data_IF_266591010234
#
_entry.id   IF_266591010234
#
_cell.length_a   1.000
_cell.length_b   1.000
_cell.length_c   1.000
_cell.angle_alpha   90.00
_cell.angle_beta   90.00
_cell.angle_gamma   90.00
#
_symmetry.space_group_name_H-M   'P 1'
#
loop_
_entity.id
_entity.type
_entity.pdbx_description
1 polymer ?
#
# COMPACT_ATOMS: atom_id res chain seq x y z
N UNK A 1 -3.69 -41.07 -42.55
CA UNK A 1 -4.48 -40.25 -42.40
C UNK A 1 -4.67 -40.97 -41.26
N UNK A 2 -4.56 -40.17 -39.93
CA UNK A 2 -4.67 -40.29 -38.77
C UNK A 2 -6.12 -39.57 -38.35
N UNK A 3 -7.36 -40.06 -37.78
CA UNK A 3 -8.25 -39.73 -37.59
C UNK A 3 -7.90 -39.12 -36.18
N UNK A 4 -8.21 -37.67 -36.14
CA UNK A 4 -8.47 -36.74 -34.52
C UNK A 4 -9.66 -36.85 -33.85
N UNK A 5 -10.62 -37.68 -33.60
CA UNK A 5 -12.04 -37.21 -33.55
C UNK A 5 -12.47 -36.98 -31.92
N UNK A 6 -10.93 -36.79 -31.11
CA UNK A 6 -11.00 -36.37 -29.89
C UNK A 6 -10.66 -34.90 -29.91
N UNK A 7 -10.01 -33.99 -31.10
CA UNK A 7 -9.50 -33.05 -30.34
C UNK A 7 -10.52 -31.90 -30.64
N UNK A 8 -11.98 -32.53 -32.02
CA UNK A 8 -12.88 -31.52 -31.99
C UNK A 8 -13.64 -31.44 -31.08
N UNK A 9 -13.78 -32.15 -30.29
CA UNK A 9 -14.86 -32.74 -28.83
C UNK A 9 -14.11 -31.34 -27.91
N UNK A 10 -12.79 -31.62 -27.77
CA UNK A 10 -11.90 -30.95 -27.04
C UNK A 10 -11.72 -29.32 -27.36
N UNK A 11 -11.83 -29.06 -28.74
CA UNK A 11 -11.73 -27.51 -29.38
C UNK A 11 -13.14 -27.11 -29.05
N UNK A 12 -14.41 -27.66 -28.94
CA UNK A 12 -15.68 -27.49 -28.72
C UNK A 12 -15.66 -26.87 -27.18
N UNK A 13 -15.14 -28.07 -26.49
CA UNK A 13 -15.23 -27.48 -24.64
C UNK A 13 -14.46 -26.21 -24.58
N UNK A 14 -13.18 -26.42 -25.08
CA UNK A 14 -12.14 -25.38 -24.45
C UNK A 14 -13.30 -23.77 -25.36
N UNK A 15 -13.76 -23.90 -26.11
CA UNK A 15 -14.41 -22.29 -26.74
C UNK A 15 -15.48 -22.61 -25.99
N UNK A 16 -16.51 -23.25 -25.51
CA UNK A 16 -17.70 -23.08 -24.71
C UNK A 16 -17.08 -22.37 -23.26
N UNK A 17 -16.06 -23.39 -22.47
CA UNK A 17 -15.59 -22.60 -21.33
C UNK A 17 -14.78 -21.27 -21.81
N UNK A 18 -14.20 -20.90 -22.62
CA UNK A 18 -13.13 -19.42 -22.73
C UNK A 18 -14.88 -18.81 -22.96
N UNK A 19 -16.27 -18.85 -23.48
CA UNK A 19 -17.10 -18.58 -23.63
C UNK A 19 -17.96 -17.72 -21.83
N UNK A 20 -17.64 -18.89 -20.80
CA UNK A 20 -18.30 -18.35 -19.90
C UNK A 20 -17.29 -18.00 -18.93
N UNK A 21 -15.61 -18.27 -19.81
CA UNK A 21 -14.73 -16.60 -18.65
C UNK A 21 -15.09 -15.30 -19.73
N UNK A 22 -14.85 -15.11 -20.42
CA UNK A 22 -15.66 -13.74 -21.05
C UNK A 22 -16.73 -13.28 -20.29
N UNK A 23 -17.86 -14.14 -20.48
CA UNK A 23 -19.19 -13.83 -19.34
C UNK A 23 -18.84 -13.68 -18.03
N UNK A 24 -18.25 -14.74 -17.43
CA UNK A 24 -18.07 -13.96 -16.12
C UNK A 24 -17.24 -13.26 -15.73
N UNK A 25 -16.11 -12.97 -16.52
CA UNK A 25 -15.29 -11.57 -16.50
C UNK A 25 -15.96 -10.08 -16.63
N UNK A 26 -17.03 -10.18 -17.43
CA UNK A 26 -17.79 -9.15 -17.74
C UNK A 26 -18.95 -8.57 -16.33
N UNK A 27 -19.71 -9.78 -16.03
CA UNK A 27 -20.40 -9.76 -14.97
C UNK A 27 -19.22 -9.64 -13.57
N UNK A 28 -18.19 -10.07 -13.75
CA UNK A 28 -17.43 -9.25 -12.56
C UNK A 28 -16.95 -7.86 -12.48
N UNK A 29 -16.82 -7.79 -13.44
CA UNK A 29 -16.28 -5.92 -14.08
C UNK A 29 -17.21 -4.74 -13.89
N UNK A 30 -18.92 -5.61 -14.10
CA UNK A 30 -19.97 -4.60 -13.78
C UNK A 30 -20.16 -4.64 -12.03
N UNK A 31 -20.39 -5.74 -11.47
CA UNK A 31 -20.21 -6.17 -9.85
C UNK A 31 -19.56 -5.10 -9.30
N UNK A 32 -17.70 -4.89 -9.66
CA UNK A 32 -17.11 -4.66 -9.07
C UNK A 32 -16.96 -2.96 -9.68
N UNK A 33 -17.60 -2.22 -10.41
CA UNK A 33 -17.74 -0.90 -11.39
C UNK A 33 -19.54 -0.21 -10.15
N UNK A 34 -20.03 -1.10 -9.60
CA UNK A 34 -21.33 -0.95 -8.91
C UNK A 34 -20.81 -0.57 -7.60
N UNK A 35 -20.35 -1.46 -7.17
CA UNK A 35 -19.26 -1.63 -5.38
C UNK A 35 -18.87 -0.19 -5.31
N UNK A 36 -18.16 0.26 -6.81
CA UNK A 36 -17.12 1.35 -6.48
C UNK A 36 -18.48 2.69 -6.79
N UNK A 37 -19.30 2.69 -7.68
CA UNK A 37 -19.74 3.55 -7.44
C UNK A 37 -20.82 4.20 -6.41
N UNK A 38 -21.16 2.59 -5.67
CA UNK A 38 -22.10 2.89 -4.41
C UNK A 38 -20.99 3.68 -3.00
N UNK A 39 -19.42 3.16 -3.25
CA UNK A 39 -18.67 3.46 -2.12
C UNK A 39 -18.64 5.53 -2.83
N UNK A 40 -17.97 5.65 -3.78
CA UNK A 40 -18.25 7.07 -3.95
C UNK A 40 -19.55 7.54 -3.60
N UNK A 41 -20.53 7.17 -3.89
CA UNK A 41 -21.48 8.12 -3.34
C UNK A 41 -21.90 8.41 -2.04
N UNK A 42 -21.73 7.10 -1.10
CA UNK A 42 -21.56 6.90 0.57
C UNK A 42 -20.70 7.99 0.92
N UNK A 43 -19.46 8.06 0.23
CA UNK A 43 -18.34 9.33 0.23
C UNK A 43 -19.33 10.50 0.16
N UNK A 44 -19.60 11.30 -0.68
CA UNK A 44 -20.30 12.27 -0.81
C UNK A 44 -21.32 12.74 0.10
N UNK A 45 -22.11 11.62 0.56
CA UNK A 45 -23.02 11.69 1.40
C UNK A 45 -22.48 11.77 3.38
N UNK A 46 -21.70 11.22 3.33
CA UNK A 46 -20.12 11.60 4.51
C UNK A 46 -19.72 12.50 4.47
N UNK A 47 -19.53 12.92 3.39
CA UNK A 47 -19.14 15.07 3.54
C UNK A 47 -20.01 15.70 3.84
N UNK A 48 -21.27 15.85 3.44
CA UNK A 48 -22.04 16.51 3.57
C UNK A 48 -22.78 16.03 5.38
N UNK A 49 -22.58 14.97 5.34
CA UNK A 49 -22.91 14.38 7.06
C UNK A 49 -22.32 15.10 8.14
N UNK A 50 -20.91 15.16 8.07
CA UNK A 50 -19.91 15.62 8.25
C UNK A 50 -20.06 17.58 8.67
N UNK A 51 -20.20 17.94 7.62
CA UNK A 51 -20.60 19.52 7.34
C UNK A 51 -22.45 20.04 8.44
N UNK A 52 -23.30 19.13 8.16
CA UNK A 52 -24.34 19.04 8.95
C UNK A 52 -23.87 19.08 11.03
N UNK A 53 -22.71 17.80 11.28
CA UNK A 53 -22.47 17.45 12.22
C UNK A 53 -21.62 18.65 13.22
N UNK A 54 -20.50 18.77 12.12
CA UNK A 54 -20.26 19.68 12.66
C UNK A 54 -20.84 21.35 13.17
N UNK A 55 -21.69 21.91 12.30
CA UNK A 55 -23.05 23.15 12.20
C UNK A 55 -23.69 22.59 13.29
N UNK A 56 -24.22 21.46 13.51
CA UNK A 56 -24.89 21.41 14.52
C UNK A 56 -24.93 20.45 16.06
N UNK A 57 -23.84 20.04 16.36
CA UNK A 57 -23.05 19.14 17.09
C UNK A 57 -21.64 19.74 17.60
N UNK A 58 -20.94 20.80 16.96
CA UNK A 58 -19.73 21.08 17.09
C UNK A 58 -18.57 20.46 16.53
N UNK A 59 -17.74 21.02 17.41
CA UNK A 59 -16.40 20.21 16.83
C UNK A 59 -15.88 18.59 17.70
N UNK A 60 -15.97 17.41 17.45
CA UNK A 60 -15.64 16.37 18.05
C UNK A 60 -16.55 15.45 17.77
N UNK A 61 -17.85 16.29 17.60
CA UNK A 61 -18.87 15.10 17.59
C UNK A 61 -18.77 14.21 16.57
N UNK A 62 -17.95 14.26 15.30
CA UNK A 62 -17.87 13.30 14.43
C UNK A 62 -17.58 11.83 14.31
N UNK A 63 -17.18 11.74 15.21
CA UNK A 63 -16.70 10.23 15.96
C UNK A 63 -17.94 9.64 16.49
N UNK A 64 -18.24 10.18 17.55
CA UNK A 64 -19.47 9.94 18.11
C UNK A 64 -20.84 9.31 16.90
N UNK A 65 -21.12 10.62 15.85
CA UNK A 65 -21.53 10.34 14.91
C UNK A 65 -21.55 9.01 13.72
N UNK A 66 -20.33 9.19 13.72
CA UNK A 66 -19.84 7.69 13.08
C UNK A 66 -20.10 6.34 13.48
N UNK A 67 -19.90 6.09 14.81
CA UNK A 67 -19.87 5.43 16.00
C UNK A 67 -21.52 4.77 15.38
N UNK A 68 -22.72 5.99 16.02
CA UNK A 68 -24.24 5.51 16.02
C UNK A 68 -24.75 5.20 14.82
N UNK A 69 -24.11 6.02 14.11
CA UNK A 69 -25.25 5.62 12.53
C UNK A 69 -23.69 5.14 11.45
N UNK A 70 -23.04 4.82 11.34
CA UNK A 70 -21.84 4.47 10.28
C UNK A 70 -21.53 3.12 10.45
N UNK A 71 -22.30 1.73 10.15
CA UNK A 71 -21.96 0.78 10.06
C UNK A 71 -20.63 -0.40 9.71
N UNK A 72 -19.90 0.63 9.34
CA UNK A 72 -18.37 0.33 9.23
C UNK A 72 -17.17 0.91 10.23
N UNK A 73 -15.97 0.84 10.16
CA UNK A 73 -15.08 1.62 10.65
C UNK A 73 -14.92 3.22 10.50
N UNK A 74 -14.52 4.45 11.20
CA UNK A 74 -13.99 5.23 10.65
C UNK A 74 -13.35 5.38 9.62
N UNK A 75 -12.57 4.29 9.45
CA UNK A 75 -11.22 4.13 8.58
C UNK A 75 -11.84 4.00 7.05
N UNK A 76 -13.00 3.38 7.46
CA UNK A 76 -14.05 2.82 6.34
C UNK A 76 -14.04 4.44 5.22
N UNK A 77 -14.89 5.26 6.38
CA UNK A 77 -16.02 6.32 6.39
C UNK A 77 -15.03 7.34 5.81
N UNK A 78 -13.56 7.42 6.05
CA UNK A 78 -12.49 8.11 5.74
C UNK A 78 -12.16 7.79 3.97
N UNK A 79 -11.87 6.49 3.64
CA UNK A 79 -11.53 5.99 2.52
C UNK A 79 -12.67 6.30 1.28
N UNK A 80 -13.86 6.20 1.72
CA UNK A 80 -14.88 6.81 0.76
C UNK A 80 -15.16 7.98 0.68
N UNK A 81 -14.74 9.07 1.69
CA UNK A 81 -14.97 10.04 1.70
C UNK A 81 -13.49 10.80 0.87
N UNK A 82 -12.42 10.33 0.78
CA UNK A 82 -11.29 10.39 0.08
C UNK A 82 -11.37 10.00 -1.29
N UNK A 83 -11.70 9.19 -1.39
CA UNK A 83 -12.48 8.64 -2.92
C UNK A 83 -13.63 9.90 -3.33
N UNK A 84 -14.31 10.21 -2.76
CA UNK A 84 -15.47 10.78 -3.68
C UNK A 84 -14.86 12.78 -3.20
N UNK A 85 -13.55 12.64 -2.77
CA UNK A 85 -12.91 14.26 -3.16
C UNK A 85 -12.17 13.99 -4.24
N UNK A 86 -11.41 13.34 -3.95
CA UNK A 86 -10.46 13.17 -5.41
C UNK A 86 -10.98 12.74 -6.60
N UNK A 87 -11.62 12.25 -6.81
CA UNK A 87 -12.78 11.61 -8.09
C UNK A 87 -13.79 12.24 -8.42
N UNK A 88 -14.20 12.77 -9.86
CA UNK A 88 -15.35 13.36 -10.44
C UNK A 88 -16.11 12.54 -10.87
N UNK A 89 -15.48 11.66 -11.51
CA UNK A 89 -16.19 10.38 -12.14
C UNK A 89 -15.65 8.95 -11.95
N UNK A 90 -16.37 8.04 -11.71
CA UNK A 90 -15.72 6.54 -11.42
C UNK A 90 -16.22 5.38 -12.27
N UNK A 91 -16.53 5.90 -13.76
CA UNK A 91 -16.07 5.38 -14.69
C UNK A 91 -14.98 4.91 -15.40
N UNK A 92 -14.30 6.16 -14.88
CA UNK A 92 -12.52 5.83 -15.84
C UNK A 92 -12.16 4.86 -14.93
N UNK A 93 -12.73 4.14 -13.53
CA UNK A 93 -11.90 2.99 -13.05
C UNK A 93 -13.34 1.82 -13.46
N UNK A 94 -13.79 1.97 -14.69
CA UNK A 94 -14.86 0.69 -14.63
C UNK A 94 -13.98 -0.73 -14.92
N UNK A 95 -14.49 -2.10 -14.30
CA UNK A 95 -13.66 -3.22 -14.03
C UNK A 95 -12.59 -3.23 -12.74
N UNK A 96 -12.29 -2.35 -12.67
CA UNK A 96 -11.42 -1.96 -11.33
C UNK A 96 -12.14 -2.48 -9.84
N UNK A 97 -11.01 -3.06 -8.82
CA UNK A 97 -11.77 -3.18 -7.64
C UNK A 97 -11.57 -1.98 -7.24
N UNK A 98 -12.48 -1.66 -5.16
CA UNK A 98 -12.18 -0.40 -4.42
C UNK A 98 -10.45 -0.45 -4.31
N UNK A 99 -10.02 -1.69 -4.00
CA UNK A 99 -8.95 -2.10 -3.71
C UNK A 99 -7.57 -1.29 -4.68
N UNK A 100 -7.95 -1.51 -5.80
CA UNK A 100 -7.19 -1.12 -7.26
C UNK A 100 -7.57 0.23 -7.45
N UNK A 101 -8.10 0.89 -6.94
CA UNK A 101 -8.87 2.37 -7.19
C UNK A 101 -7.76 3.32 -5.93
N UNK A 102 -8.08 2.11 -4.52
CA UNK A 102 -7.39 3.48 -3.67
C UNK A 102 -5.78 3.54 -4.13
N UNK A 103 -5.25 1.87 -4.35
CA UNK A 103 -3.93 1.87 -4.70
C UNK A 103 -3.88 3.55 -5.74
N UNK A 104 -4.26 3.29 -6.67
CA UNK A 104 -3.66 4.15 -7.66
C UNK A 104 -4.24 5.97 -7.39
N UNK A 105 -4.88 5.85 -6.53
CA UNK A 105 -5.45 7.80 -5.80
C UNK A 105 -4.44 7.22 -4.66
N UNK A 106 -3.49 7.06 -4.37
CA UNK A 106 -2.83 6.97 -3.36
C UNK A 106 -3.51 6.70 -1.73
N UNK A 107 -4.80 6.21 -1.63
CA UNK A 107 -5.59 5.77 -0.47
C UNK A 107 -4.97 4.83 -0.07
N UNK A 108 -3.89 5.21 1.17
CA UNK A 108 -4.13 4.08 2.03
C UNK A 108 -4.41 2.54 2.54
N UNK A 109 -4.84 1.81 1.89
CA UNK A 109 -5.16 0.54 2.07
C UNK A 109 -4.52 -0.46 2.75
N UNK A 110 -4.09 -0.06 3.87
CA UNK A 110 -3.27 -1.37 4.78
C UNK A 110 -3.89 -2.65 4.46
N UNK A 111 -2.85 -3.58 5.08
CA UNK A 111 -3.47 -4.64 4.35
C UNK A 111 -4.07 -5.54 5.39
N UNK A 112 -4.68 -6.62 5.04
CA UNK A 112 -5.22 -7.05 5.92
C UNK A 112 -4.69 -7.57 7.01
N UNK A 113 -4.94 -7.33 8.34
CA UNK A 113 -4.29 -7.88 9.16
C UNK A 113 -4.58 -9.07 9.55
N UNK A 114 -3.51 -10.28 9.28
CA UNK A 114 -3.63 -11.44 10.11
C UNK A 114 -1.75 -11.84 9.60
N UNK A 115 -1.33 -11.11 9.55
CA UNK A 115 0.28 -11.47 10.19
C UNK A 115 0.56 -10.84 11.52
N UNK A 116 0.90 -12.16 12.00
CA UNK A 116 1.34 -12.17 13.86
C UNK A 116 2.25 -10.69 13.64
N UNK A 117 2.41 -9.81 15.17
CA UNK A 117 3.46 -9.50 15.29
C UNK A 117 4.61 -9.97 15.04
N UNK A 118 5.42 -9.30 14.18
CA UNK A 118 6.59 -10.24 13.91
C UNK A 118 7.48 -9.19 14.87
N UNK A 119 7.63 -9.03 16.46
CA UNK A 119 8.60 -8.51 16.82
C UNK A 119 10.15 -8.19 16.07
N UNK A 120 10.33 -7.50 15.36
CA UNK A 120 11.23 -7.43 14.78
C UNK A 120 12.49 -6.80 15.72
N UNK A 121 13.38 -7.82 16.28
CA UNK A 121 14.17 -7.20 17.06
C UNK A 121 15.07 -5.90 16.92
N UNK A 122 15.35 -5.06 17.75
CA UNK A 122 15.68 -3.56 17.71
C UNK A 122 17.34 -3.87 17.29
N UNK A 123 17.37 -3.14 16.30
CA UNK A 123 18.89 -3.35 15.40
C UNK A 123 20.45 -2.46 16.72
N UNK A 124 20.75 -3.83 17.06
CA UNK A 124 22.04 -3.38 18.10
C UNK A 124 22.47 -2.45 18.01
N UNK A 125 23.02 -1.67 18.96
CA UNK A 125 23.43 -0.58 18.65
C UNK A 125 25.26 -0.38 17.95
N UNK A 126 25.78 -1.82 18.36
CA UNK A 126 26.81 -1.49 17.52
C UNK A 126 26.54 -1.28 16.03
N UNK A 127 25.39 -1.79 15.12
CA UNK A 127 25.17 -1.84 13.82
C UNK A 127 25.10 -0.30 13.70
N UNK A 128 24.13 0.61 14.51
CA UNK A 128 23.71 1.98 14.01
C UNK A 128 25.46 2.72 14.39
N UNK A 129 26.10 2.20 15.38
CA UNK A 129 27.58 3.10 15.28
C UNK A 129 28.71 2.90 13.96
N UNK A 130 28.14 1.38 13.64
CA UNK A 130 29.04 1.44 12.41
C UNK A 130 28.55 2.00 10.80
N UNK A 131 27.37 2.36 10.70
CA UNK A 131 27.04 2.82 9.83
C UNK A 131 27.23 4.57 10.00
N UNK A 132 27.45 5.36 11.59
CA UNK A 132 27.22 6.28 11.16
C UNK A 132 28.96 6.61 10.90
N UNK A 133 30.20 5.43 11.46
CA UNK A 133 31.11 5.35 11.33
C UNK A 133 31.60 5.62 9.77
N UNK A 134 30.98 4.94 9.16
CA UNK A 134 31.05 4.48 7.53
C UNK A 134 30.42 5.91 7.14
N UNK A 135 29.32 6.46 7.44
CA UNK A 135 28.98 7.83 6.75
C UNK A 135 30.31 8.84 6.82
N UNK A 136 30.90 8.96 8.03
CA UNK A 136 31.88 9.22 8.60
C UNK A 136 32.99 9.07 7.44
N UNK A 137 33.46 8.35 7.50
CA UNK A 137 34.58 8.06 7.17
C UNK A 137 34.55 8.11 5.52
N UNK A 138 32.89 7.73 4.49
CA UNK A 138 32.79 7.77 3.33
C UNK A 138 32.60 9.23 2.78
N UNK A 139 32.80 10.54 3.77
CA UNK A 139 32.94 11.90 3.18
C UNK A 139 34.62 12.61 3.26
N UNK A 140 35.79 11.56 2.20
CA UNK A 140 36.98 11.88 2.65
C UNK A 140 37.20 13.34 1.46
N UNK A 141 36.59 13.35 0.63
CA UNK A 141 36.33 14.60 -0.84
C UNK A 141 36.45 15.94 0.37
N UNK A 142 36.10 16.13 1.29
CA UNK A 142 36.00 17.22 2.30
C UNK A 142 37.06 17.72 3.34
N UNK A 143 38.32 16.96 3.30
CA UNK A 143 38.81 16.80 4.31
C UNK A 143 40.14 17.52 3.78
N UNK A 144 40.76 18.55 4.51
CA UNK A 144 42.22 18.69 4.34
C UNK A 144 43.53 17.41 4.67
N UNK A 145 44.48 17.29 3.34
CA UNK A 145 45.35 16.65 3.30
C UNK A 145 45.76 15.94 4.97
N UNK A 146 46.12 17.10 5.63
CA UNK A 146 46.75 16.55 7.38
C UNK A 146 45.63 16.07 7.95
N UNK A 147 44.47 16.38 7.52
CA UNK A 147 43.61 16.09 8.54
C UNK A 147 43.24 14.81 8.25
N UNK A 148 43.19 14.46 7.45
CA UNK A 148 43.29 12.67 6.48
C UNK A 148 44.33 12.36 7.43
N UNK A 149 45.45 12.14 6.79
CA UNK A 149 47.07 11.73 7.42
C UNK A 149 46.41 11.83 9.30
N UNK A 150 46.04 12.69 9.70
CA UNK A 150 45.84 12.63 11.33
C UNK A 150 44.55 11.23 11.53
N UNK A 151 43.70 11.28 11.00
CA UNK A 151 42.64 10.41 10.51
C UNK A 151 42.95 9.11 10.56
N UNK A 152 44.03 9.04 9.79
CA UNK A 152 44.38 7.16 9.55
C UNK A 152 45.38 7.14 10.73
N UNK A 153 45.83 7.74 11.20
CA UNK A 153 46.45 7.71 12.36
C UNK A 153 45.71 6.94 13.70
N UNK A 154 45.02 7.60 13.37
CA UNK A 154 44.05 7.50 14.62
C UNK A 154 42.71 6.16 15.00
N UNK A 155 42.43 5.90 13.69
CA UNK A 155 41.99 5.14 13.04
C UNK A 155 42.61 3.48 13.14
N UNK A 156 43.76 3.70 13.03
CA UNK A 156 44.67 2.12 13.08
C UNK A 156 44.47 1.24 13.92
N UNK A 157 44.79 1.91 15.33
CA UNK A 157 44.37 0.86 16.21
C UNK A 157 42.81 0.39 15.98
N UNK A 158 42.17 0.32 15.63
CA UNK A 158 40.77 0.08 15.48
C UNK A 158 40.98 -1.13 14.16
N UNK A 159 41.82 -0.41 12.97
CA UNK A 159 41.88 -1.50 11.84
C UNK A 159 42.56 -2.55 12.49
N UNK A 160 43.22 -2.39 13.34
CA UNK A 160 44.25 -3.98 13.52
C UNK A 160 43.43 -4.74 14.42
N UNK A 161 42.56 -3.91 15.51
CA UNK A 161 41.60 -5.16 15.80
C UNK A 161 40.49 -5.47 15.40
N UNK A 162 40.16 -4.82 14.58
CA UNK A 162 39.01 -5.75 13.49
C UNK A 162 39.64 -6.86 12.15
N UNK A 163 40.50 -6.37 12.05
CA UNK A 163 41.57 -7.00 11.34
C UNK A 163 41.54 -8.68 11.54
N UNK A 164 41.78 -8.69 12.95
CA UNK A 164 42.25 -9.72 13.26
C UNK A 164 40.73 -10.74 13.99
N UNK A 165 39.64 -10.04 13.47
CA UNK A 165 38.54 -10.77 13.68
C UNK A 165 37.97 -11.37 12.10
N UNK A 166 38.59 -10.84 11.29
CA UNK A 166 38.11 -10.90 9.67
C UNK A 166 38.99 -11.80 8.92
N UNK A 167 40.46 -12.11 9.44
CA UNK A 167 41.51 -12.45 8.99
C UNK A 167 42.20 -13.61 9.61
#
# INVERSE_FOLDING_TARGET
MTEYPNNECASVEINRLHGEVVRASKESRDLLHGALTSAWRAGQLLMEAKRRVRRGMGAGAWQIWLEQYFASTPRTAQRYMLLAKNVSDVSAFHGLSLRQVYFRLGIATEPKSAAQNLVIPPVPHYIGLAGRLLKSLGQPARLSPDRLSTYRKDLRPLYEKLRSLFE
#
